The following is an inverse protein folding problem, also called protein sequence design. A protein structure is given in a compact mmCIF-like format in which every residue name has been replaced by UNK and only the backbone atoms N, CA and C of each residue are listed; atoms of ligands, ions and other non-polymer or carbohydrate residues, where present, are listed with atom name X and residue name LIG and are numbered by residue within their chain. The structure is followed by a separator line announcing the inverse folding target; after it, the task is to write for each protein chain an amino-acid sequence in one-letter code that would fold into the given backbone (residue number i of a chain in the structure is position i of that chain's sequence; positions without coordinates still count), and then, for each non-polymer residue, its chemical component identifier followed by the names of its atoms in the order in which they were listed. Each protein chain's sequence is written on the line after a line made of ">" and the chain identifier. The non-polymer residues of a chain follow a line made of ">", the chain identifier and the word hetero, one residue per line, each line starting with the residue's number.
data_IF_810354174322
#
_entry.id   IF_810354174322
#
_cell.length_a   1.000
_cell.length_b   1.000
_cell.length_c   1.000
_cell.angle_alpha   90.00
_cell.angle_beta   90.00
_cell.angle_gamma   90.00
#
_symmetry.space_group_name_H-M   'P 1'
#
loop_
_entity.id
_entity.type
_entity.pdbx_description
1 polymer ?
#
# COMPACT_ATOMS: atom_id res chain seq x y z
N UNK A 1 -0.47 31.73 -16.16
CA UNK A 1 0.63 31.53 -16.10
C UNK A 1 1.69 30.60 -17.17
N UNK A 2 2.20 31.51 -18.14
CA UNK A 2 2.91 30.61 -19.20
C UNK A 2 4.06 29.94 -18.89
N UNK A 3 3.79 28.42 -19.20
CA UNK A 3 5.34 27.52 -19.10
C UNK A 3 6.14 28.31 -20.01
N UNK A 4 7.28 28.67 -19.71
CA UNK A 4 8.39 28.94 -19.76
C UNK A 4 8.73 28.32 -21.63
N UNK A 5 8.82 29.21 -22.83
CA UNK A 5 9.34 28.10 -24.45
C UNK A 5 10.34 27.52 -24.45
N UNK A 6 11.49 27.51 -22.88
CA UNK A 6 12.18 26.32 -23.68
C UNK A 6 12.09 24.92 -23.41
N UNK A 7 10.79 24.77 -23.26
CA UNK A 7 10.32 23.19 -23.22
C UNK A 7 9.81 22.45 -24.49
N UNK A 8 8.91 23.37 -25.25
CA UNK A 8 8.78 23.17 -26.77
C UNK A 8 9.60 22.63 -27.97
N UNK A 9 10.53 23.15 -27.81
CA UNK A 9 11.90 22.37 -28.96
C UNK A 9 12.76 21.49 -28.25
N UNK A 10 12.86 20.52 -28.71
CA UNK A 10 13.29 19.00 -27.96
C UNK A 10 14.99 19.29 -28.08
N UNK A 11 15.54 20.18 -27.49
CA UNK A 11 16.67 20.40 -26.84
C UNK A 11 17.14 19.89 -25.57
N UNK A 12 18.43 19.58 -25.21
CA UNK A 12 18.93 19.53 -23.92
C UNK A 12 18.14 19.50 -22.95
N UNK A 13 17.23 20.28 -22.35
CA UNK A 13 16.33 20.56 -21.29
C UNK A 13 15.38 19.22 -21.39
N UNK A 14 14.52 19.39 -22.21
CA UNK A 14 13.62 18.11 -22.85
C UNK A 14 14.34 16.72 -22.48
N UNK A 15 15.43 16.57 -23.10
CA UNK A 15 16.16 15.50 -22.99
C UNK A 15 16.58 14.89 -21.56
N UNK A 16 17.28 16.11 -20.61
CA UNK A 16 18.27 15.83 -19.00
C UNK A 16 16.39 15.49 -18.38
N UNK A 17 15.46 16.20 -18.75
CA UNK A 17 14.85 16.09 -17.93
C UNK A 17 14.09 14.25 -18.27
N UNK A 18 13.76 13.89 -19.13
CA UNK A 18 13.34 12.34 -19.87
C UNK A 18 14.09 11.69 -19.09
N UNK A 19 15.79 11.74 -19.32
CA UNK A 19 16.76 11.08 -18.82
C UNK A 19 16.57 10.66 -17.31
N UNK A 20 16.53 12.02 -16.70
CA UNK A 20 16.34 12.21 -15.35
C UNK A 20 14.95 11.38 -14.92
N UNK A 21 13.61 11.29 -15.51
CA UNK A 21 12.62 10.27 -14.68
C UNK A 21 12.58 8.64 -15.78
N UNK A 22 13.50 8.45 -16.94
CA UNK A 22 13.47 7.71 -16.61
C UNK A 22 14.37 6.69 -16.18
N UNK A 23 15.50 6.85 -15.29
CA UNK A 23 16.61 7.20 -13.98
C UNK A 23 16.07 6.79 -12.89
N UNK A 24 15.01 7.59 -12.86
CA UNK A 24 14.07 7.93 -11.55
C UNK A 24 13.54 6.61 -11.70
N UNK A 25 12.72 6.17 -12.53
CA UNK A 25 11.49 5.07 -12.75
C UNK A 25 12.24 3.98 -12.93
N UNK A 26 14.04 4.00 -13.40
CA UNK A 26 14.53 2.63 -13.54
C UNK A 26 15.25 2.44 -12.11
N UNK A 27 15.27 3.22 -11.61
CA UNK A 27 15.98 3.24 -9.92
C UNK A 27 14.85 2.90 -8.93
N UNK A 28 13.67 3.68 -9.54
CA UNK A 28 12.08 3.02 -8.97
C UNK A 28 11.97 1.47 -8.65
N UNK A 29 12.15 1.45 -10.03
CA UNK A 29 11.80 -0.65 -10.16
C UNK A 29 13.06 -1.15 -9.81
N UNK A 30 14.45 -0.84 -9.93
CA UNK A 30 15.25 -1.81 -9.34
C UNK A 30 14.88 -1.54 -7.99
N UNK A 31 14.62 -0.24 -7.27
CA UNK A 31 14.70 -0.68 -5.74
C UNK A 31 13.54 -1.73 -5.38
N UNK A 32 12.96 -1.55 -6.15
CA UNK A 32 11.36 -2.36 -6.05
C UNK A 32 11.77 -3.34 -6.37
N UNK A 33 12.34 -4.32 -7.64
CA UNK A 33 12.75 -5.33 -8.14
C UNK A 33 13.68 -6.04 -7.04
N UNK A 34 14.61 -5.19 -6.48
CA UNK A 34 15.29 -5.83 -5.62
C UNK A 34 14.64 -5.84 -4.08
N UNK A 35 14.01 -5.18 -3.66
CA UNK A 35 13.35 -5.23 -2.53
C UNK A 35 12.29 -6.52 -3.02
N UNK A 36 10.95 -6.67 -3.73
CA UNK A 36 10.34 -8.00 -4.22
C UNK A 36 11.26 -8.96 -4.41
N UNK A 37 12.69 -9.44 -5.05
CA UNK A 37 13.68 -10.26 -4.65
C UNK A 37 14.44 -10.37 -3.67
N UNK A 38 14.50 -9.36 -2.66
CA UNK A 38 15.08 -9.58 -1.45
C UNK A 38 13.58 -9.80 -0.42
N UNK A 39 12.36 -9.48 -0.55
CA UNK A 39 11.39 -10.60 0.00
C UNK A 39 11.21 -11.82 -0.72
N UNK A 40 11.37 -11.86 -1.57
CA UNK A 40 11.14 -13.62 -2.37
C UNK A 40 12.33 -14.06 -2.29
N UNK A 41 13.69 -14.01 -1.66
CA UNK A 41 14.08 -14.54 -1.40
C UNK A 41 14.11 -14.39 0.51
N UNK A 42 13.88 -13.74 1.32
CA UNK A 42 13.45 -13.95 2.50
C UNK A 42 12.28 -14.78 2.86
N UNK A 43 11.64 -15.39 1.92
CA UNK A 43 10.24 -16.21 1.16
C UNK A 43 10.98 -17.51 0.99
N UNK A 44 12.30 -17.94 0.61
CA UNK A 44 13.02 -18.70 -0.35
C UNK A 44 14.11 -19.82 0.51
N UNK A 45 13.78 -19.63 2.28
CA UNK A 45 14.56 -20.94 2.86
C UNK A 45 13.61 -22.19 3.06
N UNK A 46 13.92 -23.23 3.66
CA UNK A 46 13.24 -24.37 3.43
C UNK A 46 11.53 -24.68 4.30
N UNK A 47 11.07 -23.61 4.91
CA UNK A 47 9.67 -23.13 5.15
C UNK A 47 9.03 -22.92 3.83
N UNK A 48 9.85 -23.06 2.81
CA UNK A 48 9.14 -23.32 1.49
C UNK A 48 7.83 -24.00 1.27
N UNK A 49 7.17 -25.20 2.26
CA UNK A 49 5.99 -26.26 1.48
C UNK A 49 5.07 -25.11 2.69
N UNK A 50 4.86 -24.84 3.45
CA UNK A 50 3.84 -24.49 4.06
C UNK A 50 3.82 -23.00 3.93
N UNK A 51 4.88 -21.72 3.90
CA UNK A 51 4.29 -20.88 3.47
C UNK A 51 4.28 -20.79 1.65
N UNK A 52 4.49 -21.97 0.70
CA UNK A 52 3.55 -21.19 -0.71
C UNK A 52 2.61 -22.40 -0.85
N UNK A 53 2.21 -22.70 0.26
CA UNK A 53 0.37 -23.56 0.24
C UNK A 53 -0.41 -22.61 0.95
N UNK A 54 0.42 -21.47 1.92
CA UNK A 54 -0.44 -20.74 2.37
C UNK A 54 -0.93 -19.70 1.70
N UNK A 55 -0.01 -19.18 0.53
CA UNK A 55 -0.10 -18.44 -0.93
C UNK A 55 -0.69 -18.87 -2.05
N UNK A 56 -0.91 -20.46 -2.10
CA UNK A 56 -1.65 -20.77 -2.96
C UNK A 56 -3.31 -20.76 -2.81
N UNK A 57 -3.47 -21.39 -1.25
CA UNK A 57 -4.29 -21.15 -0.59
C UNK A 57 -5.18 -20.25 -0.47
N UNK A 58 -4.46 -18.78 -0.42
CA UNK A 58 -5.17 -17.27 0.01
C UNK A 58 -5.04 -16.75 -1.34
N UNK A 59 -4.55 -17.33 -2.70
CA UNK A 59 -4.90 -17.06 -4.15
C UNK A 59 -6.42 -17.67 -4.78
N UNK A 60 -6.26 -18.75 -4.62
CA UNK A 60 -8.05 -20.03 -4.50
C UNK A 60 -8.66 -19.20 -3.47
N UNK A 61 -8.80 -18.60 -2.50
CA UNK A 61 -9.82 -18.31 -1.92
C UNK A 61 -10.25 -16.87 -2.30
N UNK A 62 -8.89 -15.46 -2.47
CA UNK A 62 -9.48 -14.73 -3.31
C UNK A 62 -10.36 -14.90 -4.65
N UNK A 63 -10.27 -16.10 -5.70
CA UNK A 63 -10.81 -16.38 -6.68
C UNK A 63 -12.18 -16.61 -6.53
N UNK A 64 -12.30 -17.45 -5.32
CA UNK A 64 -13.60 -18.45 -4.98
C UNK A 64 -14.27 -17.09 -3.93
N UNK A 65 -13.63 -16.55 -3.22
CA UNK A 65 -14.82 -15.72 -1.86
C UNK A 65 -14.38 -14.01 -2.28
N UNK A 66 -13.86 -13.70 -3.00
CA UNK A 66 -13.46 -11.99 -2.90
C UNK A 66 -12.61 -12.01 -1.80
N UNK A 67 -11.96 -12.71 -0.85
CA UNK A 67 -11.23 -12.61 0.20
C UNK A 67 -10.07 -13.82 0.41
N UNK A 68 -8.67 -13.28 1.23
CA UNK A 68 -8.06 -14.06 1.34
C UNK A 68 -6.94 -13.47 2.91
N UNK A 69 -6.76 -14.41 3.90
CA UNK A 69 -5.89 -14.61 5.29
C UNK A 69 -4.59 -15.19 4.76
N UNK A 70 -3.76 -14.37 5.15
CA UNK A 70 -2.59 -14.78 5.54
C UNK A 70 -2.18 -14.91 7.04
N UNK A 71 -2.06 -15.24 7.72
CA UNK A 71 -1.90 -15.56 9.83
C UNK A 71 -0.69 -15.20 9.72
N UNK A 72 -0.23 -14.78 11.02
CA UNK A 72 1.19 -14.83 11.62
C UNK A 72 2.48 -13.74 10.69
N UNK A 73 2.20 -13.36 10.19
CA UNK A 73 2.54 -11.95 9.49
C UNK A 73 3.64 -11.42 10.47
N UNK A 74 4.64 -11.16 10.22
CA UNK A 74 5.94 -10.84 11.35
C UNK A 74 5.27 -9.36 11.36
N UNK A 75 4.80 -8.55 12.48
CA UNK A 75 5.06 -7.30 13.44
C UNK A 75 6.43 -7.48 14.35
N UNK A 76 6.28 -5.92 14.77
CA UNK A 76 7.07 -5.51 15.63
C UNK A 76 6.44 -6.19 17.26
N UNK A 77 7.18 -6.49 17.95
CA UNK A 77 6.56 -7.00 19.20
C UNK A 77 6.14 -5.69 20.18
N UNK A 78 6.86 -4.65 20.01
CA UNK A 78 6.41 -3.19 20.35
C UNK A 78 6.58 -2.67 18.90
N UNK A 79 5.22 -2.38 18.63
CA UNK A 79 4.74 -1.41 17.80
C UNK A 79 4.73 0.43 18.40
N UNK A 80 5.47 0.77 19.51
CA UNK A 80 4.87 1.90 20.25
C UNK A 80 3.20 2.14 20.33
N UNK A 81 2.80 3.56 20.71
CA UNK A 81 1.38 3.45 20.90
C UNK A 81 0.43 3.67 19.43
N UNK A 82 -0.49 3.76 19.34
CA UNK A 82 -1.37 4.13 18.35
C UNK A 82 -1.42 5.39 18.76
N UNK A 83 -1.37 6.20 16.92
CA UNK A 83 -1.52 7.33 16.70
C UNK A 83 -2.88 7.71 17.16
N UNK A 84 -3.13 9.22 17.92
CA UNK A 84 -4.38 9.66 18.30
C UNK A 84 -5.24 10.31 16.81
N UNK A 85 -4.29 10.80 16.02
CA UNK A 85 -4.68 11.41 14.54
C UNK A 85 -5.09 10.62 13.48
N UNK A 86 -5.05 9.00 14.11
CA UNK A 86 -4.93 8.22 12.39
C UNK A 86 -4.05 9.09 11.63
N UNK A 87 -3.04 9.63 11.93
CA UNK A 87 -1.65 9.55 10.55
C UNK A 87 -0.76 8.33 11.25
N UNK A 88 0.84 8.75 10.22
CA UNK A 88 1.95 7.75 10.72
C UNK A 88 1.87 7.70 12.00
N UNK A 89 2.33 6.64 12.26
CA UNK A 89 3.17 6.38 13.98
C UNK A 89 4.11 7.27 14.43
N UNK A 90 4.53 7.87 15.04
CA UNK A 90 5.62 9.41 15.17
C UNK A 90 6.45 9.08 15.77
N UNK A 91 7.10 8.00 16.67
CA UNK A 91 7.71 7.46 17.72
C UNK A 91 8.60 6.37 17.12
N UNK A 92 8.22 5.71 15.88
CA UNK A 92 9.32 4.27 15.51
C UNK A 92 9.78 4.59 14.09
N UNK A 93 10.79 4.57 14.03
CA UNK A 93 11.00 4.66 12.06
C UNK A 93 11.34 3.26 11.56
N UNK A 94 10.92 2.17 12.29
CA UNK A 94 11.26 0.61 11.48
C UNK A 94 9.92 -0.09 11.63
N UNK A 95 9.08 -0.56 11.19
CA UNK A 95 7.92 -1.08 10.97
C UNK A 95 8.29 -2.60 10.13
N UNK A 96 8.58 -3.83 10.84
CA UNK A 96 8.46 -5.12 10.20
C UNK A 96 7.29 -5.02 9.75
N UNK A 97 6.18 -4.47 10.67
CA UNK A 97 5.00 -4.50 9.78
C UNK A 97 4.71 -3.99 8.36
N UNK A 98 5.32 -2.88 8.18
CA UNK A 98 4.84 -1.99 6.70
C UNK A 98 5.75 -2.48 6.28
N UNK A 99 7.37 -3.43 6.51
CA UNK A 99 7.69 -4.01 5.32
C UNK A 99 6.65 -5.27 5.33
N UNK A 100 7.09 -6.25 5.88
CA UNK A 100 5.55 -6.92 5.78
C UNK A 100 4.67 -6.39 4.85
N UNK A 101 3.77 -5.84 4.95
CA UNK A 101 2.66 -4.98 4.11
C UNK A 101 3.01 -5.13 2.72
N UNK A 102 4.16 -4.34 2.46
CA UNK A 102 4.75 -3.70 1.57
C UNK A 102 5.16 -5.19 0.64
N UNK A 103 5.95 -6.23 0.73
CA UNK A 103 6.40 -7.52 0.57
C UNK A 103 5.16 -7.94 0.17
N UNK A 104 3.58 -8.52 1.24
CA UNK A 104 2.87 -8.99 0.88
C UNK A 104 2.27 -8.38 0.03
N UNK A 105 1.98 -6.86 -0.53
CA UNK A 105 1.22 -6.34 -1.54
C UNK A 105 2.09 -6.68 -3.10
N UNK A 106 3.60 -6.33 -2.78
CA UNK A 106 4.35 -6.89 -4.25
C UNK A 106 3.73 -8.43 -4.46
N UNK A 107 4.06 -9.10 -3.80
CA UNK A 107 3.65 -10.78 -3.51
C UNK A 107 2.75 -10.48 -4.77
N UNK A 108 0.85 -9.85 -4.14
CA UNK A 108 -0.21 -10.09 -4.67
C UNK A 108 -0.07 -9.39 -6.08
N UNK A 109 0.67 -8.53 -5.74
CA UNK A 109 0.72 -8.04 -7.38
C UNK A 109 1.70 -8.75 -7.93
N UNK A 110 2.28 -9.40 -7.82
CA UNK A 110 2.73 -10.40 -8.81
C UNK A 110 2.50 -11.74 -8.79
N UNK A 111 0.91 -11.90 -8.21
CA UNK A 111 0.44 -12.93 -8.26
C UNK A 111 -0.79 -12.88 -9.42
N UNK A 112 -0.87 -10.99 -9.71
CA UNK A 112 -2.46 -10.89 -10.01
C UNK A 112 -2.07 -10.11 -11.21
N UNK A 113 -0.62 -9.77 -11.51
CA UNK A 113 -0.49 -8.46 -12.37
C UNK A 113 -0.55 -6.88 -12.06
N UNK A 114 -0.44 -6.91 -10.66
CA UNK A 114 -1.30 -5.70 -10.21
C UNK A 114 0.00 -4.48 -9.75
N UNK A 115 0.07 -3.49 -9.90
CA UNK A 115 0.69 -2.21 -8.69
C UNK A 115 0.65 -1.60 -7.92
N UNK A 116 0.76 -1.87 -6.62
CA UNK A 116 0.64 -0.63 -5.89
C UNK A 116 0.70 0.65 -6.16
N UNK A 117 -0.47 1.52 -5.43
CA UNK A 117 -1.09 3.18 -6.00
C UNK A 117 -1.50 3.60 -4.54
N UNK A 118 -1.20 4.91 -4.42
CA UNK A 118 -1.37 5.78 -3.72
C UNK A 118 -2.75 6.94 -4.32
N UNK A 119 -3.81 7.33 -3.51
CA UNK A 119 -4.80 8.11 -4.19
C UNK A 119 -4.19 9.76 -3.59
N UNK A 120 -3.88 10.39 -4.41
CA UNK A 120 -3.56 12.48 -4.36
C UNK A 120 -4.10 12.82 -3.41
N UNK A 121 -5.40 12.70 -3.09
CA UNK A 121 -5.94 12.91 -2.06
C UNK A 121 -6.60 13.10 -0.50
N UNK A 122 -6.01 11.40 -0.67
CA UNK A 122 -6.17 10.74 0.66
C UNK A 122 -4.83 10.37 1.10
N UNK A 123 -4.62 11.32 2.52
CA UNK A 123 -3.56 11.09 3.87
C UNK A 123 -2.16 11.60 2.94
N UNK A 124 -2.25 12.16 2.25
CA UNK A 124 -1.27 13.19 1.98
C UNK A 124 -0.40 12.10 1.08
N UNK A 125 -0.66 11.66 -0.14
CA UNK A 125 -0.37 10.57 -1.14
C UNK A 125 0.06 9.31 -0.49
N UNK A 126 0.33 8.63 0.82
CA UNK A 126 0.50 7.98 1.16
C UNK A 126 0.23 6.28 0.81
N UNK A 127 1.33 5.61 0.49
CA UNK A 127 1.03 4.17 0.20
C UNK A 127 0.25 3.33 0.96
N UNK A 128 0.99 3.45 2.27
CA UNK A 128 0.53 2.53 3.59
C UNK A 128 -0.62 3.50 3.89
N UNK A 129 -1.53 3.23 4.34
CA UNK A 129 -2.36 4.30 5.35
C UNK A 129 -2.37 3.32 6.47
N UNK A 130 -2.17 4.43 7.95
CA UNK A 130 -2.73 3.98 9.23
C UNK A 130 -4.24 3.80 9.49
N UNK A 131 -4.97 2.89 9.82
CA UNK A 131 -6.11 2.84 9.94
C UNK A 131 -6.04 2.51 11.38
N UNK A 132 -6.83 3.90 12.33
CA UNK A 132 -6.57 3.81 13.64
C UNK A 132 -7.80 4.85 14.29
N UNK A 133 -8.82 4.77 15.28
CA UNK A 133 -9.60 5.46 15.65
C UNK A 133 -8.37 7.19 16.20
N UNK A 134 -9.37 7.98 15.80
CA UNK A 134 -9.16 9.69 15.53
C UNK A 134 -9.73 10.22 16.34
N UNK A 135 -8.99 10.33 17.45
CA UNK A 135 -10.05 11.40 18.76
C UNK A 135 -10.45 12.01 18.29
N UNK A 136 -11.81 12.37 18.79
CA UNK A 136 -13.16 13.49 18.57
C UNK A 136 -13.35 12.99 17.36
N UNK A 137 -13.12 12.15 16.50
CA UNK A 137 -13.95 11.46 14.99
C UNK A 137 -14.49 10.03 15.55
N UNK A 138 -15.09 10.01 16.41
CA UNK A 138 -15.47 8.60 16.63
C UNK A 138 -16.57 7.88 16.25
N UNK A 139 -17.16 8.63 16.25
CA UNK A 139 -19.02 8.39 15.32
C UNK A 139 -18.75 8.43 13.70
N UNK A 140 -17.51 8.83 13.31
CA UNK A 140 -17.38 9.13 11.52
C UNK A 140 -17.48 7.76 10.88
N UNK A 141 -18.29 7.68 10.03
CA UNK A 141 -18.68 6.90 9.12
C UNK A 141 -17.23 6.62 8.32
N UNK A 142 -16.23 6.58 8.70
CA UNK A 142 -14.65 6.41 8.14
C UNK A 142 -13.63 5.29 8.66
N UNK A 143 -12.65 4.77 7.68
CA UNK A 143 -11.06 4.34 8.55
C UNK A 143 -10.93 4.73 9.91
N UNK A 144 -11.75 5.41 10.24
CA UNK A 144 -10.91 6.54 11.65
C UNK A 144 -12.05 6.40 12.71
N UNK A 145 -13.23 5.62 12.53
CA UNK A 145 -14.17 6.15 13.25
C UNK A 145 -13.94 4.59 14.20
N UNK A 146 -14.81 4.94 15.11
CA UNK A 146 -14.29 3.97 16.56
C UNK A 146 -15.97 3.36 16.96
N UNK A 147 -17.14 3.73 17.47
CA UNK A 147 -18.16 4.18 17.60
C UNK A 147 -19.69 3.74 17.04
N UNK A 148 -19.22 3.93 15.54
CA UNK A 148 -20.44 3.14 14.97
C UNK A 148 -19.66 2.33 13.83
N UNK A 149 -20.71 1.34 13.37
CA UNK A 149 -20.17 0.26 11.86
C UNK A 149 -19.53 1.34 11.02
N UNK A 150 -18.66 0.97 10.44
CA UNK A 150 -17.91 1.62 9.02
C UNK A 150 -18.68 0.36 8.01
N UNK A 151 -20.02 0.14 7.63
CA UNK A 151 -20.66 -0.15 7.07
C UNK A 151 -20.12 -0.47 5.21
N UNK A 152 -20.51 -1.71 5.17
CA UNK A 152 -20.25 -2.36 3.97
C UNK A 152 -20.56 -1.93 2.60
N UNK A 153 -18.98 -1.64 2.26
CA UNK A 153 -19.17 -0.69 0.64
C UNK A 153 -17.78 -1.13 -0.08
N UNK A 154 -17.74 -0.76 -0.98
CA UNK A 154 -17.07 -0.77 -2.40
C UNK A 154 -16.12 0.41 -2.27
N UNK A 155 -14.96 -0.14 -1.90
CA UNK A 155 -13.75 1.19 -1.61
C UNK A 155 -14.01 2.16 -3.58
N UNK A 156 -13.68 3.68 -2.89
CA UNK A 156 -13.99 4.27 -3.88
C UNK A 156 -14.84 4.11 -5.49
N UNK A 157 -16.31 2.82 -5.06
CA UNK A 157 -16.76 2.52 -5.70
C UNK A 157 -17.33 4.21 -7.03
N UNK A 158 -17.05 5.47 -6.29
CA UNK A 158 -17.63 6.47 -7.32
C UNK A 158 -16.83 7.49 -7.11
N UNK A 159 -15.51 7.71 -7.79
CA UNK A 159 -14.69 8.93 -7.70
C UNK A 159 -14.87 9.71 -8.50
N UNK A 160 -15.03 11.33 -8.17
CA UNK A 160 -15.45 12.02 -9.41
C UNK A 160 -14.14 13.30 -8.91
N UNK A 161 -12.78 13.17 -8.39
CA UNK A 161 -12.45 14.04 -8.48
C UNK A 161 -11.67 14.18 -9.26
N UNK A 162 -11.21 15.36 -9.84
CA UNK A 162 -10.66 15.49 -11.37
C UNK A 162 -8.78 14.91 -10.70
N UNK A 163 -8.13 15.37 -9.88
CA UNK A 163 -6.72 14.68 -9.66
C UNK A 163 -6.83 13.70 -9.89
N UNK A 164 -8.10 12.66 -9.70
CA UNK A 164 -7.82 10.98 -9.73
C UNK A 164 -8.54 10.05 -10.94
N UNK A 165 -8.99 11.20 -11.52
CA UNK A 165 -9.83 10.22 -12.70
C UNK A 165 -9.15 9.59 -13.79
N UNK A 166 -7.50 9.77 -13.93
CA UNK A 166 -6.56 9.14 -14.60
C UNK A 166 -6.29 7.50 -13.58
N UNK A 167 -6.74 7.68 -12.31
CA UNK A 167 -6.36 6.34 -11.43
C UNK A 167 -6.86 5.35 -11.87
N UNK A 168 -6.53 3.97 -11.96
CA UNK A 168 -6.80 2.59 -12.21
C UNK A 168 -8.12 2.84 -10.71
N UNK A 169 -8.76 1.78 -11.28
CA UNK A 169 -9.99 0.92 -10.21
C UNK A 169 -8.97 0.08 -9.06
N UNK A 170 -9.46 0.16 -7.82
CA UNK A 170 -9.18 -0.26 -6.92
C UNK A 170 -9.44 -2.03 -7.02
N UNK A 171 -8.69 -2.57 -7.04
CA UNK A 171 -8.80 -3.99 -7.54
C UNK A 171 -8.70 -4.82 -6.51
N UNK A 172 -7.66 -4.44 -5.47
CA UNK A 172 -7.69 -5.27 -4.34
C UNK A 172 -7.30 -4.37 -3.14
N UNK A 173 -7.89 -4.10 -1.38
CA UNK A 173 -7.38 -3.36 -0.91
C UNK A 173 -6.89 -4.40 -0.09
N UNK A 174 -5.88 -4.38 0.45
CA UNK A 174 -4.97 -5.21 1.62
C UNK A 174 -5.08 -4.50 2.93
N UNK A 175 -5.23 -5.30 4.35
CA UNK A 175 -5.34 -4.62 5.53
C UNK A 175 -4.18 -5.80 6.03
N UNK A 176 -3.65 -4.98 6.85
CA UNK A 176 -2.37 -5.59 7.65
C UNK A 176 -2.50 -5.01 9.19
N UNK A 177 -2.90 -6.05 10.17
CA UNK A 177 -3.14 -6.29 11.69
C UNK A 177 -1.69 -5.65 12.35
N UNK A 178 -1.53 -4.89 12.78
CA UNK A 178 -0.54 -4.47 13.71
C UNK A 178 -1.24 -4.97 15.31
N UNK A 179 -2.47 -4.65 15.62
CA UNK A 179 -2.67 -4.31 16.98
C UNK A 179 -4.33 -4.65 16.84
N UNK A 180 -4.61 -5.67 17.25
CA UNK A 180 -6.52 -5.55 17.28
C UNK A 180 -6.69 -5.53 18.33
N UNK A 181 -8.26 -4.71 18.69
CA UNK A 181 -8.93 -4.05 19.88
C UNK A 181 -9.08 -5.03 20.82
N UNK A 182 -9.22 -5.01 22.30
CA UNK A 182 -9.19 -5.99 23.07
C UNK A 182 -10.51 -6.53 23.00
N UNK A 183 -10.89 -7.85 23.08
CA UNK A 183 -11.92 -8.57 22.90
C UNK A 183 -12.65 -8.37 24.30
#
# INVERSE_FOLDING_TARGET
>A
MGVPRAFRDGGLGALLLRVMLLTAARVLRSTFTSFTLLVHRLFSSEEKVAGKLEVNEMQQAVANVGCGMLPNCPVDQDPGPTPSDAGPPKTKCTFAAEAAHLGFGALVGALFDMSPFSWYTEKDDQLVHTVAPKLGQQTAAANFGASEGFGLHQERAVDRHPLNECMPAIQMLNLFVVRGDPA
#
